data_IF_684352791812
#
_entry.id   IF_684352791812
#
_cell.length_a   1.000
_cell.length_b   1.000
_cell.length_c   1.000
_cell.angle_alpha   90.00
_cell.angle_beta   90.00
_cell.angle_gamma   90.00
#
_symmetry.space_group_name_H-M   'P 1'
#
loop_
_entity.id
_entity.type
_entity.pdbx_description
1 polymer ?
#
# COMPACT_ATOMS: atom_id res chain seq x y z
N UNK A 1 34.54 -33.40 -23.96
CA UNK A 1 35.99 -32.86 -24.69
C UNK A 1 35.81 -31.20 -25.63
N UNK A 2 36.67 -30.31 -25.03
CA UNK A 2 37.29 -29.78 -25.81
C UNK A 2 36.85 -28.85 -26.91
N UNK A 3 36.72 -27.86 -27.15
CA UNK A 3 37.98 -26.79 -27.30
C UNK A 3 37.37 -25.23 -27.25
N UNK A 4 38.09 -24.60 -26.37
CA UNK A 4 38.39 -23.11 -26.41
C UNK A 4 38.56 -22.38 -28.06
N UNK A 5 38.07 -21.12 -28.02
CA UNK A 5 39.06 -20.06 -28.75
C UNK A 5 37.26 -19.41 -29.75
N UNK A 6 37.63 -17.84 -30.28
CA UNK A 6 38.05 -16.53 -29.25
C UNK A 6 37.17 -15.70 -30.69
N UNK A 7 36.97 -14.38 -29.82
CA UNK A 7 37.20 -13.34 -30.67
C UNK A 7 36.60 -11.85 -30.27
N UNK A 8 36.76 -10.86 -29.67
CA UNK A 8 36.43 -9.77 -29.08
C UNK A 8 35.82 -8.46 -30.23
N UNK A 9 35.10 -8.20 -29.70
CA UNK A 9 34.91 -6.79 -29.95
C UNK A 9 33.41 -5.75 -29.63
N UNK A 10 33.69 -4.82 -29.46
CA UNK A 10 33.75 -3.48 -28.49
C UNK A 10 32.27 -3.21 -28.82
N UNK A 11 31.89 -2.51 -27.77
CA UNK A 11 30.93 -1.31 -27.68
C UNK A 11 29.95 -0.95 -28.52
N UNK A 12 28.61 -0.34 -28.21
CA UNK A 12 28.05 0.54 -28.00
C UNK A 12 26.27 0.57 -27.79
N UNK A 13 25.94 1.33 -26.79
CA UNK A 13 24.33 1.49 -26.67
C UNK A 13 23.33 0.60 -25.59
N UNK A 14 22.45 1.32 -25.08
CA UNK A 14 22.41 0.66 -23.93
C UNK A 14 20.74 -0.40 -23.68
N UNK A 15 20.80 -1.19 -22.86
CA UNK A 15 19.91 -1.87 -22.70
C UNK A 15 18.68 -1.38 -22.26
N UNK A 16 17.28 -1.24 -22.20
CA UNK A 16 15.61 -1.23 -21.93
C UNK A 16 15.97 -2.33 -21.02
N UNK A 17 16.10 -1.80 -19.44
CA UNK A 17 15.77 -3.26 -18.53
C UNK A 17 14.05 -2.54 -18.51
N UNK A 18 13.28 -3.83 -18.73
CA UNK A 18 11.84 -3.33 -18.55
C UNK A 18 11.91 -4.54 -17.24
N UNK A 19 11.46 -3.44 -16.52
CA UNK A 19 10.49 -3.82 -15.19
C UNK A 19 8.93 -3.96 -15.10
N UNK A 20 8.66 -4.98 -15.21
CA UNK A 20 7.13 -5.58 -15.61
C UNK A 20 6.74 -5.78 -14.11
N UNK A 21 6.31 -4.81 -12.86
CA UNK A 21 5.70 -5.47 -11.68
C UNK A 21 4.26 -5.06 -12.40
N UNK A 22 3.57 -6.43 -12.72
CA UNK A 22 2.06 -6.33 -13.10
C UNK A 22 1.07 -6.60 -11.39
N UNK A 23 0.84 -5.34 -11.19
CA UNK A 23 -0.38 -5.36 -10.54
C UNK A 23 -1.51 -5.09 -11.52
N UNK A 24 -2.90 -6.18 -11.42
CA UNK A 24 -4.18 -5.80 -11.88
C UNK A 24 -4.74 -5.49 -10.92
N UNK A 25 -5.60 -4.20 -11.00
CA UNK A 25 -6.76 -4.11 -9.84
C UNK A 25 -7.81 -4.13 -11.23
N UNK A 26 -8.61 -4.70 -9.95
CA UNK A 26 -10.17 -4.81 -10.43
C UNK A 26 -11.11 -4.89 -9.64
N UNK A 27 -12.10 -3.94 -10.49
CA UNK A 27 -13.00 -3.44 -9.51
C UNK A 27 -14.36 -4.66 -9.59
N UNK A 28 -14.98 -5.38 -8.25
CA UNK A 28 -16.03 -6.33 -8.19
C UNK A 28 -17.02 -5.70 -8.20
N UNK A 29 -17.66 -5.65 -9.28
CA UNK A 29 -19.31 -5.21 -8.64
C UNK A 29 -20.19 -6.34 -8.04
N UNK A 30 -20.84 -6.45 -6.67
CA UNK A 30 -21.39 -7.19 -5.88
C UNK A 30 -22.62 -6.71 -6.16
N UNK A 31 -23.30 -7.14 -7.21
CA UNK A 31 -24.54 -7.18 -7.53
C UNK A 31 -25.63 -6.94 -8.47
N UNK A 32 -25.77 -8.31 -8.96
CA UNK A 32 -26.67 -8.32 -10.20
C UNK A 32 -28.33 -7.62 -10.07
N UNK A 33 -28.78 -6.70 -10.08
CA UNK A 33 -29.74 -6.95 -10.30
C UNK A 33 -30.01 -5.59 -11.35
N UNK A 34 -30.83 -5.16 -12.17
CA UNK A 34 -31.87 -4.41 -13.33
C UNK A 34 -31.27 -3.19 -13.80
N UNK A 35 -31.05 -3.39 -15.13
CA UNK A 35 -31.44 -2.07 -15.91
C UNK A 35 -32.15 -1.29 -15.69
N UNK A 36 -31.94 0.26 -15.96
CA UNK A 36 -32.90 1.09 -17.20
C UNK A 36 -31.93 2.08 -17.63
N UNK A 37 -32.10 1.99 -19.11
CA UNK A 37 -31.59 2.91 -19.86
C UNK A 37 -32.51 4.10 -20.51
N UNK A 38 -32.96 4.93 -21.38
CA UNK A 38 -33.18 5.29 -22.33
C UNK A 38 -32.22 5.86 -23.40
N UNK A 39 -32.52 5.46 -24.56
CA UNK A 39 -31.50 6.17 -26.05
C UNK A 39 -32.46 6.22 -26.56
N UNK A 40 -32.15 6.79 -28.05
CA UNK A 40 -31.29 7.42 -28.28
C UNK A 40 -31.51 9.02 -29.59
N UNK A 41 -31.23 9.67 -30.92
CA UNK A 41 -31.16 8.83 -31.98
C UNK A 41 -29.41 9.60 -32.47
N UNK A 42 -29.23 9.26 -33.96
CA UNK A 42 -28.65 8.32 -34.66
C UNK A 42 -27.31 8.80 -35.57
N UNK A 43 -26.40 8.21 -36.14
CA UNK A 43 -26.12 8.81 -37.63
C UNK A 43 -25.22 7.43 -38.04
N UNK A 44 -25.66 6.88 -39.36
CA UNK A 44 -25.10 6.39 -40.47
C UNK A 44 -24.13 5.59 -40.57
N UNK A 45 -24.29 4.63 -41.88
CA UNK A 45 -23.50 3.21 -42.11
C UNK A 45 -22.52 4.20 -42.99
N UNK A 46 -21.36 3.01 -43.33
CA UNK A 46 -20.93 2.96 -44.71
C UNK A 46 -20.11 1.50 -44.67
N UNK A 47 -20.19 0.56 -45.37
CA UNK A 47 -19.83 -0.54 -45.70
C UNK A 47 -18.29 -0.84 -46.80
N UNK A 48 -18.07 -2.09 -46.45
CA UNK A 48 -17.06 -2.78 -47.81
C UNK A 48 -15.33 -2.28 -47.07
N UNK A 49 -14.38 -3.51 -47.09
CA UNK A 49 -14.30 -4.65 -47.81
C UNK A 49 -13.15 -5.20 -47.98
N UNK A 50 -12.81 -5.95 -47.19
CA UNK A 50 -11.20 -6.85 -47.05
C UNK A 50 -10.45 -7.96 -46.18
N UNK A 51 -10.69 -8.87 -46.22
CA UNK A 51 -10.14 -9.80 -45.57
C UNK A 51 -8.39 -9.88 -45.59
N UNK A 52 -8.10 -10.10 -44.74
CA UNK A 52 -6.39 -9.91 -44.25
C UNK A 52 -6.35 -11.27 -43.11
N UNK A 53 -6.45 -12.34 -43.32
CA UNK A 53 -5.92 -13.10 -42.20
C UNK A 53 -4.74 -12.55 -41.17
N UNK A 54 -5.09 -11.97 -40.00
CA UNK A 54 -4.26 -12.06 -38.84
C UNK A 54 -4.22 -13.10 -37.55
N UNK A 55 -3.23 -13.81 -37.69
CA UNK A 55 -3.15 -14.86 -35.97
C UNK A 55 -3.59 -13.83 -35.14
N UNK A 56 -5.05 -14.16 -34.48
CA UNK A 56 -5.24 -13.97 -33.07
C UNK A 56 -4.83 -13.86 -31.83
N UNK A 57 -4.86 -12.49 -31.60
CA UNK A 57 -3.80 -12.23 -30.30
C UNK A 57 -5.32 -12.46 -29.71
N UNK A 58 -5.60 -13.20 -28.55
CA UNK A 58 -6.70 -13.34 -27.76
C UNK A 58 -6.95 -11.97 -27.14
N UNK A 59 -7.72 -11.03 -27.65
CA UNK A 59 -7.91 -9.60 -26.45
C UNK A 59 -8.46 -10.29 -25.27
N UNK A 60 -8.36 -9.56 -24.18
CA UNK A 60 -8.92 -10.03 -23.20
C UNK A 60 -10.23 -8.99 -23.40
N UNK A 61 -11.06 -10.18 -23.59
CA UNK A 61 -12.72 -9.12 -23.49
C UNK A 61 -13.25 -9.03 -22.10
N UNK A 62 -13.60 -7.54 -22.18
CA UNK A 62 -14.13 -6.93 -20.63
C UNK A 62 -15.46 -7.00 -21.29
N UNK A 63 -16.09 -7.99 -21.27
CA UNK A 63 -17.62 -8.83 -21.64
C UNK A 63 -18.42 -9.16 -20.40
N UNK A 64 -17.66 -8.91 -18.67
CA UNK A 64 -18.61 -8.98 -18.04
C UNK A 64 -18.35 -8.13 -16.61
N UNK A 65 -18.11 -7.18 -16.82
CA UNK A 65 -18.07 -5.84 -15.99
C UNK A 65 -19.07 -4.85 -16.64
N UNK A 66 -19.35 -4.59 -15.36
CA UNK A 66 -20.41 -2.56 -15.89
C UNK A 66 -18.82 -1.75 -15.36
N UNK A 67 -18.24 -1.46 -17.03
CA UNK A 67 -17.31 -0.37 -16.83
C UNK A 67 -16.37 0.00 -15.59
N UNK A 68 -15.12 -1.11 -15.82
CA UNK A 68 -14.50 -0.97 -14.65
C UNK A 68 -13.33 -0.51 -14.87
N UNK A 69 -12.59 0.36 -13.79
CA UNK A 69 -11.72 1.00 -13.53
C UNK A 69 -10.05 0.07 -13.92
N UNK A 70 -9.23 0.26 -14.06
CA UNK A 70 -7.80 -0.15 -14.06
C UNK A 70 -6.66 0.39 -13.08
N UNK A 71 -6.31 0.29 -11.61
CA UNK A 71 -4.96 0.73 -11.20
C UNK A 71 -3.84 -0.17 -11.23
N UNK A 72 -2.55 0.89 -10.70
CA UNK A 72 -1.86 0.68 -10.44
C UNK A 72 -0.83 1.25 -9.84
N UNK A 73 -0.08 0.98 -8.66
CA UNK A 73 0.89 1.57 -7.97
C UNK A 73 2.27 1.26 -6.92
N UNK A 74 2.95 2.17 -7.06
CA UNK A 74 3.90 2.81 -5.59
C UNK A 74 5.35 3.46 -5.73
N UNK A 75 5.59 5.05 -5.75
CA UNK A 75 6.22 5.61 -6.53
C UNK A 75 7.59 5.52 -5.51
N UNK A 76 8.41 5.53 -3.86
CA UNK A 76 9.04 5.21 -3.94
C UNK A 76 9.77 4.25 -3.87
N UNK A 77 9.71 2.89 -4.45
CA UNK A 77 10.07 1.70 -5.25
C UNK A 77 10.46 2.02 -6.61
N UNK A 78 10.07 3.63 -7.05
CA UNK A 78 10.51 3.52 -8.58
C UNK A 78 11.05 4.95 -8.88
N UNK A 79 10.45 6.06 -7.69
CA UNK A 79 11.21 7.46 -8.50
C UNK A 79 12.93 7.59 -8.85
N UNK A 80 13.85 6.62 -7.71
CA UNK A 80 15.14 7.41 -7.65
C UNK A 80 15.57 8.46 -7.56
N UNK A 81 16.60 9.05 -7.33
CA UNK A 81 16.87 10.51 -7.42
C UNK A 81 17.17 10.76 -6.12
N UNK A 82 17.35 9.83 -4.93
CA UNK A 82 17.50 9.92 -3.47
C UNK A 82 18.22 11.35 -3.16
N UNK A 83 19.04 11.75 -3.82
CA UNK A 83 19.81 13.19 -3.38
C UNK A 83 19.96 13.64 -4.31
N UNK A 84 18.97 13.96 -5.24
CA UNK A 84 18.48 14.85 -6.71
C UNK A 84 17.45 15.95 -5.91
N UNK A 85 17.22 17.04 -6.53
CA UNK A 85 16.31 18.12 -6.64
C UNK A 85 15.83 18.46 -5.15
N UNK A 86 17.41 18.74 -4.36
CA UNK A 86 16.97 19.13 -3.19
C UNK A 86 16.19 18.20 -2.04
N UNK A 87 15.49 17.04 -2.40
CA UNK A 87 15.18 15.91 -1.30
C UNK A 87 15.96 15.85 -0.53
N UNK A 88 15.51 15.68 0.76
CA UNK A 88 15.72 15.32 1.93
C UNK A 88 15.88 13.47 2.46
N UNK A 89 16.50 12.97 2.92
CA UNK A 89 16.53 11.72 3.53
C UNK A 89 15.53 10.94 4.27
N UNK A 90 14.72 10.30 4.11
CA UNK A 90 13.91 9.33 4.55
C UNK A 90 14.39 8.06 4.98
N UNK A 91 13.39 8.11 6.25
CA UNK A 91 14.17 6.98 6.84
C UNK A 91 14.46 5.76 6.75
N UNK A 92 14.05 5.49 5.01
CA UNK A 92 14.45 4.11 3.79
C UNK A 92 15.40 4.63 3.58
N UNK A 93 15.80 5.52 3.69
CA UNK A 93 17.38 5.99 2.80
C UNK A 93 18.69 5.50 3.79
N UNK A 94 18.35 6.19 5.10
CA UNK A 94 19.12 5.95 5.94
C UNK A 94 19.35 4.24 6.76
N UNK A 95 17.89 3.55 6.59
CA UNK A 95 18.00 2.53 6.49
C UNK A 95 18.75 1.11 5.85
N UNK A 96 18.60 1.67 4.61
CA UNK A 96 19.13 0.77 3.26
C UNK A 96 20.92 1.07 3.23
N UNK A 97 21.29 1.95 3.69
CA UNK A 97 22.67 2.87 3.36
C UNK A 97 23.69 2.40 4.53
N UNK A 98 22.54 2.19 6.35
CA UNK A 98 23.09 1.65 7.76
C UNK A 98 22.99 0.13 8.08
N UNK A 99 22.20 -0.61 7.42
CA UNK A 99 22.06 -1.74 7.16
C UNK A 99 21.82 -2.47 5.88
N UNK A 100 22.30 -2.71 5.42
CA UNK A 100 22.17 -2.82 3.74
C UNK A 100 22.16 -4.59 3.65
N UNK A 101 23.10 -5.24 5.19
CA UNK A 101 22.61 -6.77 5.43
C UNK A 101 21.04 -6.87 5.49
N UNK A 102 20.10 -5.86 5.93
CA UNK A 102 18.57 -5.98 6.35
C UNK A 102 18.10 -6.31 5.06
N UNK A 103 18.60 -5.87 3.97
CA UNK A 103 18.10 -6.37 2.32
C UNK A 103 18.81 -6.81 1.69
N UNK A 104 17.73 -8.38 1.52
CA UNK A 104 18.11 -9.22 0.58
C UNK A 104 19.70 -9.47 -0.33
N UNK A 105 19.36 -8.45 -0.74
CA UNK A 105 20.35 -8.38 -2.09
C UNK A 105 21.46 -6.97 -1.76
N UNK A 106 21.26 -6.64 -0.86
CA UNK A 106 22.03 -5.40 -0.24
C UNK A 106 21.86 -3.95 -1.07
N UNK A 107 20.70 -4.18 -1.77
CA UNK A 107 20.18 -3.27 -3.11
C UNK A 107 19.43 -1.60 -2.31
N UNK A 108 19.63 -0.52 -2.68
CA UNK A 108 19.10 0.67 -1.84
C UNK A 108 18.01 1.21 -3.29
N UNK A 109 17.45 1.91 -2.73
CA UNK A 109 16.57 2.90 -3.33
C UNK A 109 16.58 4.29 -3.71
N UNK A 110 17.63 4.35 -4.26
CA UNK A 110 18.94 5.25 -4.52
C UNK A 110 18.61 6.14 -6.14
N UNK A 111 18.37 4.93 -6.91
CA UNK A 111 17.85 4.55 -8.33
C UNK A 111 16.25 4.09 -8.64
N UNK A 112 16.53 3.17 -7.87
CA UNK A 112 15.20 2.21 -8.39
C UNK A 112 14.83 1.92 -9.64
N UNK A 113 13.81 2.57 -10.40
CA UNK A 113 13.56 2.50 -12.02
C UNK A 113 13.84 3.81 -12.83
N UNK A 114 14.51 4.66 -11.92
CA UNK A 114 14.63 5.85 -12.43
C UNK A 114 13.34 7.02 -12.63
N UNK A 115 12.08 6.65 -12.41
CA UNK A 115 10.91 7.55 -12.66
C UNK A 115 10.99 8.81 -11.98
N UNK A 116 11.31 9.35 -11.72
CA UNK A 116 11.79 11.24 -10.94
C UNK A 116 12.38 11.34 -12.75
N UNK A 117 13.16 10.53 -13.34
CA UNK A 117 13.78 11.21 -15.04
C UNK A 117 12.78 10.46 -15.78
N UNK A 118 12.12 9.13 -15.75
CA UNK A 118 11.64 8.74 -16.90
C UNK A 118 10.04 8.59 -16.91
N UNK A 119 9.24 9.38 -15.75
CA UNK A 119 7.70 9.35 -15.77
C UNK A 119 7.07 9.80 -16.88
N UNK A 120 7.35 10.34 -18.09
CA UNK A 120 6.77 10.55 -19.06
C UNK A 120 6.66 9.28 -20.26
N UNK A 121 8.24 8.18 -19.96
CA UNK A 121 8.10 7.33 -20.82
C UNK A 121 7.23 6.01 -20.49
N UNK A 122 6.60 6.25 -19.23
CA UNK A 122 6.23 5.12 -18.74
C UNK A 122 4.65 5.53 -18.49
N UNK A 123 4.31 6.68 -19.01
CA UNK A 123 2.72 7.23 -19.38
C UNK A 123 2.50 6.71 -20.80
N UNK A 124 3.28 6.39 -21.50
CA UNK A 124 3.29 5.50 -23.01
C UNK A 124 2.94 3.83 -22.39
N UNK A 125 3.50 3.50 -21.50
CA UNK A 125 2.89 2.08 -21.65
C UNK A 125 1.37 1.95 -20.58
N UNK A 126 1.56 2.85 -19.68
CA UNK A 126 0.17 2.63 -19.02
C UNK A 126 -0.87 3.36 -19.94
N UNK A 127 -0.78 4.09 -20.63
CA UNK A 127 -2.04 4.30 -21.98
C UNK A 127 -1.70 2.88 -22.75
N UNK A 128 -0.89 2.08 -22.93
CA UNK A 128 -0.65 1.13 -23.79
C UNK A 128 -1.71 -0.13 -23.61
N UNK A 129 -1.61 -0.30 -22.33
CA UNK A 129 -2.37 -1.28 -21.22
C UNK A 129 -3.91 -0.83 -20.98
N UNK A 130 -3.96 0.25 -21.46
CA UNK A 130 -5.73 0.78 -21.72
C UNK A 130 -6.09 0.91 -20.12
N UNK A 131 -5.07 1.43 -19.23
CA UNK A 131 -5.71 1.96 -18.07
C UNK A 131 -6.29 3.01 -17.19
N UNK A 132 -7.21 3.33 -16.65
CA UNK A 132 -8.05 4.48 -16.33
C UNK A 132 -7.86 5.26 -15.10
N UNK A 133 -6.58 4.17 -14.42
CA UNK A 133 -6.38 4.98 -13.22
C UNK A 133 -4.41 4.93 -12.93
N UNK A 134 -3.99 5.66 -12.21
CA UNK A 134 -2.53 5.77 -11.56
C UNK A 134 -2.89 5.75 -10.46
N UNK A 135 -2.13 5.16 -9.60
CA UNK A 135 -1.98 5.18 -7.99
C UNK A 135 -0.57 5.37 -7.91
N UNK A 136 -0.41 6.65 -6.71
CA UNK A 136 0.99 7.25 -6.76
C UNK A 136 1.21 7.55 -5.64
N UNK A 137 2.46 7.91 -4.49
CA UNK A 137 3.24 8.34 -3.77
C UNK A 137 3.93 9.43 -3.80
N UNK A 138 3.32 10.42 -2.98
CA UNK A 138 4.20 11.59 -2.54
C UNK A 138 5.32 11.40 -1.68
N UNK A 139 6.79 11.92 -1.93
CA UNK A 139 7.90 11.60 -1.40
C UNK A 139 7.85 12.83 -0.35
N UNK A 140 7.26 12.43 1.22
CA UNK A 140 7.29 13.57 1.81
C UNK A 140 8.54 14.53 2.30
N UNK A 141 9.70 13.48 1.83
CA UNK A 141 11.42 13.99 2.19
C UNK A 141 11.36 15.42 0.80
N UNK A 142 10.64 14.44 -0.41
CA UNK A 142 11.01 15.50 -1.32
C UNK A 142 10.32 16.85 -1.29
N UNK A 143 8.90 16.75 -0.84
CA UNK A 143 8.06 18.03 -0.31
C UNK A 143 8.98 18.54 0.71
N UNK A 144 9.30 18.11 1.99
CA UNK A 144 9.73 18.79 3.25
C UNK A 144 11.13 17.81 3.27
N UNK A 145 12.10 18.31 2.94
CA UNK A 145 13.65 18.00 2.86
C UNK A 145 13.95 17.49 4.46
N UNK A 146 13.30 18.70 5.39
CA UNK A 146 13.65 18.51 7.02
C UNK A 146 12.56 17.70 7.15
N UNK A 147 11.32 17.32 6.71
CA UNK A 147 9.57 16.88 7.07
C UNK A 147 9.12 17.74 7.87
N UNK A 148 9.91 19.46 8.20
CA UNK A 148 8.81 20.22 8.26
C UNK A 148 8.90 21.92 7.43
N UNK A 149 7.64 22.25 8.06
CA UNK A 149 8.01 24.11 7.55
C UNK A 149 9.31 25.15 7.95
N UNK A 150 9.95 24.26 8.85
CA UNK A 150 11.48 24.97 8.98
C UNK A 150 12.30 24.79 8.23
N UNK A 151 12.05 23.31 7.21
CA UNK A 151 13.29 23.16 6.51
C UNK A 151 12.90 24.06 5.38
N UNK A 152 11.71 24.89 4.78
CA UNK A 152 11.00 24.92 3.27
C UNK A 152 10.50 24.34 2.70
N UNK A 153 9.65 24.82 1.93
CA UNK A 153 9.12 23.85 0.93
C UNK A 153 10.59 23.71 -0.48
N UNK A 154 10.06 22.69 -0.88
CA UNK A 154 11.11 22.46 -1.77
C UNK A 154 10.39 22.56 -3.10
N UNK A 155 10.82 23.39 -4.08
CA UNK A 155 9.71 23.86 -5.03
C UNK A 155 9.99 22.85 -6.09
N UNK A 156 11.09 22.36 -6.56
CA UNK A 156 11.37 21.27 -7.22
C UNK A 156 10.69 20.10 -7.32
N UNK A 157 10.73 19.84 -5.77
CA UNK A 157 9.56 18.30 -5.88
C UNK A 157 8.46 18.64 -6.24
N UNK A 158 7.36 20.10 -5.81
CA UNK A 158 6.35 20.27 -5.75
C UNK A 158 6.02 20.34 -7.73
N UNK A 159 6.86 20.96 -8.41
CA UNK A 159 6.64 20.93 -9.47
C UNK A 159 6.96 19.93 -10.30
N UNK A 160 7.61 18.90 -9.86
CA UNK A 160 7.70 17.25 -10.38
C UNK A 160 6.15 16.78 -9.82
N UNK A 161 5.62 16.66 -9.12
CA UNK A 161 3.93 16.21 -8.77
C UNK A 161 3.17 16.50 -9.50
N UNK A 162 3.28 18.02 -9.83
CA UNK A 162 2.33 18.74 -10.60
C UNK A 162 2.85 18.41 -11.95
N UNK A 163 3.96 18.42 -12.94
CA UNK A 163 3.77 17.55 -14.00
C UNK A 163 3.36 16.34 -14.19
N UNK A 164 3.69 15.31 -13.34
CA UNK A 164 3.23 14.25 -13.14
C UNK A 164 0.96 13.90 -13.22
N UNK A 165 0.89 14.55 -12.59
CA UNK A 165 -0.50 15.16 -11.95
C UNK A 165 -1.17 15.41 -13.48
N UNK A 166 -0.31 16.87 -14.24
CA UNK A 166 -1.08 17.41 -15.62
C UNK A 166 -0.66 16.51 -16.17
N UNK A 167 0.60 15.33 -16.77
CA UNK A 167 0.47 14.29 -17.58
C UNK A 167 -0.23 13.19 -17.48
N UNK A 168 -0.64 12.74 -16.30
CA UNK A 168 -1.67 11.74 -16.22
C UNK A 168 -3.23 11.79 -16.62
N UNK A 169 -3.34 13.68 -16.77
CA UNK A 169 -5.03 13.80 -16.99
C UNK A 169 -4.58 14.29 -18.30
N UNK A 170 -3.45 14.74 -18.48
CA UNK A 170 -3.48 14.72 -20.24
C UNK A 170 -4.08 13.68 -20.61
N UNK A 171 -3.27 12.33 -20.63
CA UNK A 171 -3.68 11.11 -20.89
C UNK A 171 -5.03 10.54 -20.45
N UNK A 172 -5.93 11.00 -20.05
CA UNK A 172 -6.99 10.69 -19.33
C UNK A 172 -7.03 9.71 -18.45
N UNK A 173 -5.96 9.47 -17.45
CA UNK A 173 -5.44 8.96 -16.27
C UNK A 173 -6.58 9.49 -15.15
N UNK A 174 -6.94 8.74 -14.54
CA UNK A 174 -7.47 9.38 -12.98
C UNK A 174 -6.32 9.34 -11.65
N UNK A 175 -5.51 10.31 -11.35
CA UNK A 175 -4.52 9.99 -10.10
C UNK A 175 -5.31 9.37 -8.80
N UNK A 176 -5.27 8.41 -8.34
CA UNK A 176 -4.51 8.16 -6.83
C UNK A 176 -3.51 8.18 -6.26
N UNK A 177 -3.69 9.36 -5.24
CA UNK A 177 -2.30 9.86 -4.86
C UNK A 177 -2.42 9.52 -2.88
N UNK A 178 -1.38 8.38 -2.50
CA UNK A 178 -1.10 8.23 -1.56
C UNK A 178 -0.11 9.60 -1.15
N UNK A 179 -0.29 9.85 0.79
CA UNK A 179 0.18 11.14 0.88
C UNK A 179 1.49 10.27 1.72
N UNK A 180 1.70 9.03 2.52
CA UNK A 180 2.56 8.77 3.28
C UNK A 180 2.66 7.00 2.67
N UNK A 181 3.47 6.83 2.30
CA UNK A 181 3.91 5.26 1.87
C UNK A 181 5.21 4.89 2.26
N UNK A 182 5.48 5.02 3.83
CA UNK A 182 6.57 4.88 4.53
C UNK A 182 7.68 5.36 4.53
N UNK A 183 7.63 6.64 3.83
CA UNK A 183 8.91 7.32 3.68
C UNK A 183 8.79 8.20 4.54
N UNK A 184 8.87 8.24 5.93
CA UNK A 184 9.33 9.20 6.55
C UNK A 184 10.50 10.11 6.45
N UNK A 185 10.52 11.81 6.27
CA UNK A 185 11.52 12.24 6.37
C UNK A 185 12.65 12.12 7.70
N UNK A 186 13.75 11.54 6.89
CA UNK A 186 14.93 11.32 8.87
C UNK A 186 14.96 11.97 9.99
N UNK A 187 14.31 13.40 9.00
CA UNK A 187 14.85 14.89 10.17
C UNK A 187 13.91 14.71 11.48
N UNK A 188 12.46 14.17 11.04
CA UNK A 188 11.35 13.73 11.69
C UNK A 188 11.62 12.48 12.78
N UNK A 189 12.49 11.65 12.31
CA UNK A 189 12.78 10.08 13.24
C UNK A 189 13.77 10.69 13.99
N UNK A 190 14.68 11.86 13.68
CA UNK A 190 15.55 12.23 14.32
C UNK A 190 15.68 12.98 15.58
N UNK A 191 14.23 13.98 15.24
CA UNK A 191 13.96 14.93 16.10
C UNK A 191 12.86 14.37 17.11
N UNK A 192 11.83 13.49 16.86
CA UNK A 192 11.20 13.17 18.06
C UNK A 192 10.85 11.26 17.83
N UNK A 193 11.63 10.75 17.01
CA UNK A 193 11.02 9.23 16.76
C UNK A 193 9.69 9.15 15.45
N UNK A 194 9.62 9.97 15.14
CA UNK A 194 8.58 9.97 14.04
C UNK A 194 6.86 9.71 14.73
N UNK A 195 6.53 8.55 14.07
CA UNK A 195 5.19 7.96 14.36
C UNK A 195 5.12 7.31 15.86
N UNK A 196 6.37 7.76 16.58
CA UNK A 196 6.13 7.76 18.25
C UNK A 196 6.11 8.80 19.15
N UNK A 197 5.78 9.74 18.54
CA UNK A 197 5.56 10.96 19.15
C UNK A 197 4.19 11.77 18.38
N UNK A 198 3.55 12.23 19.59
CA UNK A 198 2.43 13.05 19.07
C UNK A 198 2.74 14.18 18.42
N UNK A 199 3.89 14.26 18.15
CA UNK A 199 4.47 15.94 17.32
C UNK A 199 3.97 15.46 15.79
N UNK A 200 3.77 14.44 15.48
CA UNK A 200 3.72 13.71 14.28
C UNK A 200 2.21 14.20 13.79
N UNK A 201 1.69 14.32 14.51
CA UNK A 201 -0.30 14.24 14.46
C UNK A 201 0.04 15.50 12.96
N UNK A 202 0.85 16.82 14.11
CA UNK A 202 0.40 18.53 13.48
C UNK A 202 1.87 18.40 12.05
N UNK A 203 2.87 17.21 12.41
CA UNK A 203 3.69 17.74 11.20
C UNK A 203 3.14 16.76 10.20
N UNK A 204 2.27 15.83 9.73
CA UNK A 204 1.30 14.81 8.87
C UNK A 204 0.45 16.15 8.31
N UNK A 205 -0.75 16.35 9.21
CA UNK A 205 -1.49 17.45 9.01
C UNK A 205 -0.79 18.79 7.93
N UNK A 206 0.72 19.56 8.47
CA UNK A 206 0.94 20.35 7.61
C UNK A 206 1.72 19.74 6.69
N UNK A 207 2.07 18.79 6.31
CA UNK A 207 2.64 17.56 5.17
C UNK A 207 1.60 17.79 3.83
N UNK A 208 0.20 17.50 4.39
CA UNK A 208 -0.98 17.49 3.93
C UNK A 208 -1.22 18.76 3.23
N UNK A 209 -0.99 20.31 4.34
CA UNK A 209 -1.27 21.29 3.78
C UNK A 209 -0.55 21.75 2.52
N UNK A 210 0.39 21.34 2.44
CA UNK A 210 1.63 21.67 1.39
C UNK A 210 1.46 20.73 0.41
N UNK A 211 0.79 19.97 0.24
CA UNK A 211 0.34 19.41 -0.89
C UNK A 211 -1.26 20.42 -1.42
N UNK A 212 -1.35 21.59 -1.16
CA UNK A 212 -2.43 22.68 -1.63
C UNK A 212 -2.01 22.70 -3.01
N UNK A 213 -0.68 22.86 -2.95
CA UNK A 213 0.51 23.24 -4.00
C UNK A 213 0.29 22.45 -5.65
N UNK A 214 0.27 21.48 -5.36
CA UNK A 214 -0.25 20.15 -5.79
C UNK A 214 -1.39 20.07 -6.66
N UNK A 215 -1.77 20.66 -7.64
CA UNK A 215 -2.73 21.09 -8.64
C UNK A 215 -3.75 20.32 -8.90
N UNK A 216 -5.35 20.61 -9.48
CA UNK A 216 -5.81 19.43 -10.25
C UNK A 216 -7.25 18.68 -9.76
N UNK A 217 -8.24 19.09 -10.29
CA UNK A 217 -9.02 18.70 -10.15
C UNK A 217 -9.56 16.95 -9.77
N UNK A 218 -10.73 16.46 -8.59
CA UNK A 218 -11.21 15.33 -8.68
C UNK A 218 -10.24 14.11 -7.96
N UNK A 219 -9.52 13.95 -7.72
CA UNK A 219 -8.42 13.68 -6.90
C UNK A 219 -9.04 12.46 -5.85
N UNK A 220 -8.78 11.14 -6.06
CA UNK A 220 -8.72 10.02 -4.81
C UNK A 220 -7.80 10.60 -3.99
N UNK A 221 -7.72 11.42 -3.11
CA UNK A 221 -6.63 10.71 -1.80
C UNK A 221 -6.57 9.68 -0.69
N UNK A 222 -5.62 9.09 -0.57
CA UNK A 222 -5.11 8.24 -0.17
C UNK A 222 -4.08 8.90 1.06
N UNK A 223 -4.79 9.14 2.22
CA UNK A 223 -3.50 9.27 3.97
C UNK A 223 -2.16 8.26 3.48
N UNK A 224 -2.42 7.02 4.33
CA UNK A 224 -1.84 6.57 4.49
C UNK A 224 -1.73 4.78 3.70
N UNK A 225 -0.72 4.29 3.24
CA UNK A 225 -0.65 3.09 2.85
C UNK A 225 -0.43 2.09 3.91
N UNK A 226 -1.00 1.10 3.91
CA UNK A 226 -0.80 -0.28 5.10
C UNK A 226 -0.19 0.10 6.53
N UNK A 227 -0.94 1.27 7.31
CA UNK A 227 -0.16 1.88 8.30
C UNK A 227 0.08 0.23 8.97
N UNK A 228 -1.03 -0.89 9.45
CA UNK A 228 -0.25 -2.29 9.53
C UNK A 228 1.07 -2.91 9.59
N UNK A 229 1.44 -2.74 8.18
CA UNK A 229 2.49 -2.86 7.78
C UNK A 229 3.52 -2.12 8.33
N UNK A 230 3.42 -0.58 7.95
CA UNK A 230 4.58 -0.18 8.84
C UNK A 230 4.75 -0.54 10.28
N UNK A 231 3.68 -0.13 10.90
CA UNK A 231 3.99 -0.49 12.57
C UNK A 231 4.19 -1.60 13.26
N UNK A 232 4.03 -2.63 12.13
CA UNK A 232 4.38 -4.21 12.61
C UNK A 232 5.77 -4.63 12.23
N UNK A 233 5.85 -4.21 10.68
CA UNK A 233 7.49 -4.42 10.32
C UNK A 233 8.21 -3.85 10.77
N UNK A 234 8.03 -2.22 10.71
CA UNK A 234 8.75 -1.30 11.21
C UNK A 234 9.93 -0.95 12.58
N UNK A 235 8.31 -1.68 13.64
CA UNK A 235 8.62 -1.57 15.34
C UNK A 235 8.03 -2.31 15.64
N UNK A 236 7.75 -3.78 15.63
CA UNK A 236 7.33 -5.49 15.93
C UNK A 236 8.70 -5.91 15.59
N UNK A 237 8.89 -6.08 14.15
CA UNK A 237 9.93 -7.29 13.54
C UNK A 237 11.02 -6.67 13.55
N UNK A 238 10.84 -5.43 13.13
CA UNK A 238 12.25 -4.33 13.06
C UNK A 238 12.63 -5.24 11.78
N UNK A 239 12.29 -5.58 10.35
CA UNK A 239 12.47 -5.71 9.66
C UNK A 239 12.32 -4.67 8.51
N UNK A 240 12.12 -3.67 8.73
CA UNK A 240 11.35 -2.88 7.69
C UNK A 240 12.19 -1.37 8.48
N UNK A 241 12.74 -0.04 7.74
CA UNK A 241 12.64 1.07 8.62
C UNK A 241 11.49 1.70 9.39
N UNK A 242 12.03 1.88 10.79
CA UNK A 242 13.29 2.35 10.94
C UNK A 242 14.00 1.33 11.46
N UNK A 243 13.56 0.17 11.71
CA UNK A 243 14.18 -1.05 12.07
C UNK A 243 14.50 -1.23 13.64
N UNK A 244 13.08 -1.07 14.13
CA UNK A 244 13.04 -0.92 15.64
C UNK A 244 12.21 -2.37 16.35
N UNK A 245 12.90 -3.00 17.08
CA UNK A 245 12.21 -4.20 17.90
C UNK A 245 13.03 -4.26 19.18
N UNK A 246 12.31 -5.30 20.18
CA UNK A 246 12.75 -6.05 21.03
C UNK A 246 13.98 -6.81 20.31
N UNK A 247 15.04 -7.26 21.48
CA UNK A 247 16.19 -7.53 20.81
C UNK A 247 16.08 -8.91 20.39
N UNK A 248 15.17 -9.63 20.81
CA UNK A 248 14.73 -10.89 20.50
C UNK A 248 14.03 -10.95 19.09
N UNK A 249 13.58 -10.04 18.66
CA UNK A 249 12.93 -10.18 17.42
C UNK A 249 13.52 -10.28 16.41
N UNK A 250 12.73 -10.69 15.03
CA UNK A 250 13.33 -10.94 13.82
C UNK A 250 14.39 -10.04 13.28
N UNK A 251 14.17 -9.15 13.82
CA UNK A 251 15.14 -7.99 13.19
C UNK A 251 17.03 -7.31 14.29
N UNK A 252 16.77 -8.81 15.18
CA UNK A 252 17.80 -7.85 16.43
C UNK A 252 17.95 -6.79 16.29
N UNK A 253 16.95 -5.84 16.50
CA UNK A 253 17.62 -4.65 16.91
C UNK A 253 18.13 -4.22 17.82
N UNK A 254 19.11 -3.27 17.97
CA UNK A 254 19.45 -2.86 19.32
C UNK A 254 18.89 -1.67 20.68
N UNK A 255 17.84 -1.45 19.71
CA UNK A 255 16.67 -0.64 20.23
C UNK A 255 15.53 -0.73 19.71
N UNK A 256 14.08 -0.74 20.50
CA UNK A 256 13.03 -0.74 20.39
C UNK A 256 12.28 -1.33 21.35
N UNK A 257 10.51 -1.59 21.44
CA UNK A 257 9.80 -2.40 22.26
C UNK A 257 8.67 -2.69 21.30
N UNK A 258 8.73 -4.04 20.80
CA UNK A 258 7.64 -5.04 19.93
C UNK A 258 6.39 -4.94 20.75
N UNK A 259 6.47 -4.95 22.32
CA UNK A 259 5.14 -5.41 22.76
C UNK A 259 4.78 -3.70 22.99
N UNK A 260 5.27 -1.78 22.77
CA UNK A 260 4.53 -1.05 23.28
C UNK A 260 4.49 -0.29 21.71
N UNK A 261 5.82 -0.25 21.27
CA UNK A 261 6.05 0.69 20.14
C UNK A 261 4.82 -0.11 18.63
N UNK A 262 4.83 -0.68 18.10
CA UNK A 262 4.18 -0.78 17.34
C UNK A 262 2.20 -0.29 17.57
N UNK A 263 1.91 -0.31 19.05
CA UNK A 263 0.54 0.46 19.47
C UNK A 263 0.64 2.03 19.54
N UNK A 264 1.63 2.62 19.52
CA UNK A 264 1.88 3.84 19.52
C UNK A 264 1.86 4.37 18.36
N UNK A 265 2.32 3.78 17.38
CA UNK A 265 2.82 4.24 16.15
C UNK A 265 1.20 3.79 15.28
N UNK A 266 0.53 2.92 15.25
CA UNK A 266 -0.63 3.20 14.82
C UNK A 266 -1.49 4.22 15.73
N UNK A 267 -1.57 4.22 16.53
CA UNK A 267 -2.30 4.93 17.16
C UNK A 267 -1.93 6.79 16.84
N UNK A 268 -0.83 6.75 16.73
CA UNK A 268 -0.50 8.54 16.06
C UNK A 268 -0.91 8.11 14.21
N UNK A 269 -0.61 7.18 13.76
CA UNK A 269 -0.76 7.19 12.65
C UNK A 269 -2.36 7.80 12.30
N UNK A 270 -2.98 6.67 13.03
CA UNK A 270 -5.04 6.77 13.25
C UNK A 270 -5.36 8.28 13.34
N UNK A 271 -4.53 9.33 14.58
CA UNK A 271 -4.55 10.47 14.58
C UNK A 271 -3.83 11.62 13.40
N UNK A 272 -2.88 11.20 12.86
CA UNK A 272 -2.52 12.21 11.71
C UNK A 272 -3.47 11.83 10.75
N UNK A 273 -3.73 10.64 10.12
CA UNK A 273 -4.86 10.45 9.17
C UNK A 273 -6.24 10.99 9.57
N UNK A 274 -6.75 11.00 10.30
CA UNK A 274 -7.89 11.95 11.14
C UNK A 274 -7.70 13.27 11.00
N UNK A 275 -6.33 14.20 11.42
CA UNK A 275 -6.35 15.66 11.40
C UNK A 275 -6.61 15.65 9.84
N UNK A 276 -5.37 14.77 8.51
CA UNK A 276 -5.02 15.29 7.24
C UNK A 276 -6.79 15.56 6.43
N UNK A 277 -7.51 14.52 7.31
CA UNK A 277 -8.97 13.75 6.91
C UNK A 277 -9.49 15.68 6.62
N UNK A 278 -9.70 15.83 8.44
CA UNK A 278 -10.18 16.91 8.43
C UNK A 278 -10.03 18.49 8.21
N UNK A 279 -8.69 18.38 7.89
CA UNK A 279 -8.09 19.52 7.39
C UNK A 279 -8.83 19.31 5.90
N UNK A 280 -8.96 18.42 5.15
CA UNK A 280 -9.39 18.43 3.55
C UNK A 280 -10.70 18.63 3.30
N UNK A 281 -11.23 17.95 4.09
CA UNK A 281 -13.09 18.00 4.39
C UNK A 281 -13.50 19.93 4.62
N UNK A 282 -12.90 20.54 5.46
CA UNK A 282 -12.40 21.92 5.87
C UNK A 282 -12.11 22.98 4.94
N UNK A 283 -10.76 22.67 3.78
CA UNK A 283 -10.36 23.80 3.61
C UNK A 283 -10.30 23.87 2.17
N UNK A 284 -10.67 22.38 2.04
CA UNK A 284 -10.27 21.90 0.42
C UNK A 284 -11.25 20.87 -0.45
N UNK A 285 -11.81 19.95 0.36
CA UNK A 285 -12.97 18.96 -0.54
C UNK A 285 -13.80 19.72 -1.04
N UNK A 286 -14.47 20.95 -0.42
CA UNK A 286 -15.72 22.17 -1.31
C UNK A 286 -15.21 22.56 -2.82
N UNK A 287 -13.72 23.16 -3.12
CA UNK A 287 -12.94 23.14 -4.63
C UNK A 287 -12.75 22.06 -4.97
N UNK A 288 -11.98 21.56 -4.48
CA UNK A 288 -10.58 20.32 -5.35
C UNK A 288 -12.39 19.51 -5.84
N UNK A 289 -13.28 19.66 -5.46
CA UNK A 289 -14.14 18.21 -5.62
C UNK A 289 -13.83 16.86 -5.41
N UNK A 290 -12.55 16.38 -4.50
CA UNK A 290 -11.94 14.99 -4.67
C UNK A 290 -12.45 14.43 -3.44
N UNK A 291 -12.28 12.91 -3.30
CA UNK A 291 -12.68 12.31 -2.32
C UNK A 291 -11.25 11.74 -1.67
N UNK A 292 -11.51 11.73 0.16
CA UNK A 292 -10.28 11.71 1.13
C UNK A 292 -10.27 10.39 1.27
N UNK A 293 -9.48 8.89 1.73
CA UNK A 293 -10.03 7.77 2.00
C UNK A 293 -8.39 7.27 2.59
N UNK A 294 -8.19 5.75 3.29
CA UNK A 294 -6.85 5.50 3.60
C UNK A 294 -6.93 3.96 3.06
N UNK A 295 -5.80 3.36 2.98
CA UNK A 295 -5.43 2.12 2.03
C UNK A 295 -4.90 1.33 3.44
N UNK A 296 -5.88 0.42 3.45
CA UNK A 296 -5.80 -0.61 4.42
C UNK A 296 -5.31 -2.31 3.85
N UNK A 297 -4.30 -3.06 4.84
CA UNK A 297 -4.03 -4.01 3.58
C UNK A 297 -4.84 -5.32 4.57
N UNK A 298 -5.01 -6.27 4.22
CA UNK A 298 -5.63 -7.65 5.04
C UNK A 298 -5.36 -9.04 4.18
N UNK A 299 -5.11 -10.23 5.18
CA UNK A 299 -4.65 -11.34 4.43
C UNK A 299 -6.48 -11.71 5.19
N UNK A 300 -6.90 -12.52 4.12
CA UNK A 300 -7.90 -13.63 4.55
C UNK A 300 -7.71 -14.36 5.59
N UNK A 301 -8.28 -14.82 6.63
CA UNK A 301 -8.03 -15.69 7.78
C UNK A 301 -9.14 -17.22 7.28
N UNK A 302 -8.96 -18.37 7.54
CA UNK A 302 -9.75 -19.35 7.54
C UNK A 302 -8.69 -20.25 8.67
N UNK A 303 -9.94 -20.97 9.28
CA UNK A 303 -9.81 -21.65 10.39
C UNK A 303 -8.73 -22.91 9.97
N UNK A 304 -7.33 -23.17 10.97
CA UNK A 304 -7.03 -24.55 10.85
C UNK A 304 -7.15 -25.60 10.53
N UNK A 305 -8.15 -25.77 12.23
CA UNK A 305 -8.98 -26.90 11.83
C UNK A 305 -10.84 -26.28 12.40
N UNK A 306 -11.81 -27.43 12.69
CA UNK A 306 -12.77 -27.08 12.84
C UNK A 306 -13.12 -27.00 14.32
N UNK A 307 -12.25 -26.71 14.81
CA UNK A 307 -11.89 -26.20 16.20
C UNK A 307 -13.07 -24.63 16.71
N UNK A 308 -13.64 -24.66 17.48
CA UNK A 308 -14.25 -23.52 18.43
C UNK A 308 -12.98 -22.66 18.15
N UNK A 309 -12.04 -22.80 18.90
CA UNK A 309 -10.85 -22.20 19.05
C UNK A 309 -10.36 -21.86 17.76
N UNK A 310 -9.71 -22.46 17.04
CA UNK A 310 -9.54 -22.02 15.08
C UNK A 310 -10.23 -20.59 14.70
N UNK A 311 -11.40 -21.13 14.70
CA UNK A 311 -12.73 -20.16 14.33
C UNK A 311 -12.86 -19.17 15.03
N UNK A 312 -12.09 -18.62 16.74
CA UNK A 312 -11.62 -17.71 17.34
C UNK A 312 -10.51 -17.05 17.31
N UNK A 313 -9.84 -17.90 16.78
CA UNK A 313 -8.44 -17.39 16.12
C UNK A 313 -8.31 -16.37 14.66
N UNK A 314 -9.19 -16.98 14.04
CA UNK A 314 -9.69 -16.12 13.00
C UNK A 314 -10.44 -14.94 12.93
N UNK A 315 -11.04 -14.97 14.08
CA UNK A 315 -11.20 -13.62 14.37
C UNK A 315 -10.75 -12.68 14.91
N UNK A 316 -9.74 -13.25 16.26
CA UNK A 316 -8.60 -12.45 16.28
C UNK A 316 -7.69 -11.96 15.44
N UNK A 317 -7.38 -12.25 14.84
CA UNK A 317 -6.14 -12.34 13.45
C UNK A 317 -6.85 -11.35 12.63
N UNK A 318 -8.22 -11.41 12.35
CA UNK A 318 -8.93 -10.35 11.71
C UNK A 318 -8.71 -8.91 12.50
N UNK A 319 -9.58 -8.77 13.46
CA UNK A 319 -9.33 -7.83 14.86
C UNK A 319 -7.64 -7.47 14.66
N UNK A 320 -6.99 -7.81 15.09
CA UNK A 320 -5.66 -7.46 15.04
C UNK A 320 -4.75 -7.00 13.96
N UNK A 321 -4.95 -7.31 13.07
CA UNK A 321 -4.65 -6.49 11.09
C UNK A 321 -5.64 -5.80 10.68
N UNK A 322 -6.80 -6.11 10.97
CA UNK A 322 -7.66 -5.39 10.03
C UNK A 322 -8.68 -4.59 10.79
N UNK A 323 -8.96 -4.88 11.63
CA UNK A 323 -9.82 -4.11 12.72
C UNK A 323 -9.38 -3.15 13.66
N UNK A 324 -7.33 -3.67 13.58
CA UNK A 324 -7.34 -2.39 14.46
C UNK A 324 -6.60 -1.10 14.00
N UNK A 325 -7.45 -0.70 12.83
CA UNK A 325 -7.27 0.35 12.00
C UNK A 325 -9.25 0.55 11.70
N UNK A 326 -9.59 -0.08 10.81
CA UNK A 326 -10.90 -0.32 10.66
C UNK A 326 -11.85 0.09 11.71
N UNK A 327 -11.42 -0.50 12.90
CA UNK A 327 -12.40 -0.67 14.05
C UNK A 327 -12.39 1.02 14.36
N UNK A 328 -11.76 1.51 14.56
CA UNK A 328 -11.47 2.94 14.66
C UNK A 328 -12.16 4.08 14.06
N UNK A 329 -11.63 3.69 12.66
CA UNK A 329 -12.33 3.95 12.06
C UNK A 329 -13.94 4.27 11.32
N UNK A 330 -14.28 3.40 11.97
CA UNK A 330 -16.00 3.03 12.12
C UNK A 330 -16.90 3.47 13.40
N UNK A 331 -15.82 3.08 14.41
CA UNK A 331 -16.69 3.24 16.25
C UNK A 331 -16.04 4.40 16.94
N UNK A 332 -14.75 4.51 16.13
CA UNK A 332 -14.00 5.45 17.00
C UNK A 332 -13.19 4.48 18.26
N UNK A 333 -13.09 3.50 18.16
CA UNK A 333 -12.25 2.91 19.54
C UNK A 333 -11.45 1.46 18.69
N UNK A 334 -10.90 1.03 19.36
CA UNK A 334 -9.79 -0.41 18.92
C UNK A 334 -10.95 -1.23 19.31
N UNK A 335 -10.78 -2.23 18.50
CA UNK A 335 -11.74 -3.67 18.78
C UNK A 335 -11.53 -4.47 20.09
N UNK A 336 -12.74 -4.71 20.69
CA UNK A 336 -12.75 -5.43 21.96
C UNK A 336 -11.86 -6.07 22.24
N UNK A 337 -11.67 -7.17 21.51
CA UNK A 337 -10.49 -8.32 21.40
C UNK A 337 -9.16 -7.66 21.59
N UNK A 338 -8.83 -6.59 21.26
CA UNK A 338 -7.38 -6.00 21.33
C UNK A 338 -7.29 -5.32 22.80
N UNK A 339 -8.57 -4.61 23.17
CA UNK A 339 -8.35 -3.95 24.40
C UNK A 339 -8.19 -5.36 25.72
N UNK A 340 -9.32 -6.37 25.78
CA UNK A 340 -9.26 -7.26 26.41
C UNK A 340 -7.61 -7.84 26.91
N UNK A 341 -6.83 -8.27 25.33
CA UNK A 341 -5.92 -8.76 25.71
C UNK A 341 -4.56 -7.75 25.33
N UNK A 342 -4.65 -6.66 24.56
CA UNK A 342 -3.33 -6.01 25.04
C UNK A 342 -3.23 -4.42 25.96
N UNK A 343 -4.72 -4.71 26.50
CA UNK A 343 -4.67 -3.82 28.13
C UNK A 343 -4.11 -2.48 28.12
N UNK A 344 -3.26 -2.17 29.12
CA UNK A 344 -2.47 -0.58 29.24
C UNK A 344 -1.54 -0.57 27.65
N UNK A 345 -0.71 -1.55 27.20
CA UNK A 345 -0.14 -0.98 26.29
C UNK A 345 -0.74 -0.30 25.14
N UNK A 346 -2.25 -0.88 24.67
CA UNK A 346 -3.04 -0.21 23.93
C UNK A 346 -3.30 1.07 24.05
N UNK A 347 -2.95 2.01 23.54
CA UNK A 347 -3.43 3.70 24.00
C UNK A 347 -5.12 3.35 23.96
N UNK A 348 -5.28 5.12 24.89
CA UNK A 348 -7.07 5.50 24.60
C UNK A 348 -7.18 6.48 23.46
N UNK A 349 -8.21 6.18 22.96
CA UNK A 349 -8.45 7.76 22.32
C UNK A 349 -9.47 8.12 22.97
N UNK A 350 -9.21 9.75 23.58
CA UNK A 350 -9.89 10.48 24.65
C UNK A 350 -11.06 10.62 23.43
N UNK A 351 -12.25 11.34 23.87
CA UNK A 351 -13.71 11.58 23.47
C UNK A 351 -13.78 12.51 22.16
N UNK A 352 -12.77 13.51 22.38
CA UNK A 352 -12.31 14.50 21.28
C UNK A 352 -11.65 13.68 19.93
N UNK A 353 -10.66 12.63 20.48
CA UNK A 353 -9.64 11.49 19.15
C UNK A 353 -10.97 10.61 18.43
N UNK A 354 -11.62 9.80 19.63
CA UNK A 354 -12.24 9.20 19.34
C UNK A 354 -14.03 9.82 17.84
N UNK A 355 -13.98 10.82 18.32
CA UNK A 355 -15.08 11.30 17.45
C UNK A 355 -14.26 12.24 16.09
N UNK A 356 -13.10 12.50 16.33
CA UNK A 356 -11.97 12.66 14.97
C UNK A 356 -11.45 11.76 13.80
N UNK A 357 -11.43 10.59 14.57
CA UNK A 357 -11.23 9.28 13.66
C UNK A 357 -12.62 8.65 13.03
N UNK A 358 -13.20 8.67 14.06
CA UNK A 358 -14.61 8.11 13.63
C UNK A 358 -15.60 8.61 12.53
N UNK A 359 -15.37 7.49 11.41
CA UNK A 359 -16.24 8.34 9.98
C UNK A 359 -14.84 8.87 9.11
N UNK A 360 -13.48 8.96 9.56
CA UNK A 360 -12.87 9.96 8.81
C UNK A 360 -12.32 9.03 7.37
N UNK A 361 -12.97 9.00 6.52
CA UNK A 361 -13.11 8.63 4.96
C UNK A 361 -14.25 8.57 4.39
N UNK A 362 -13.69 8.76 3.01
CA UNK A 362 -15.23 8.53 1.67
C UNK A 362 -15.12 7.62 0.99
N UNK A 363 -14.01 6.94 1.19
CA UNK A 363 -13.71 5.56 0.53
C UNK A 363 -12.55 4.31 1.43
N UNK A 364 -12.34 3.64 1.22
CA UNK A 364 -11.55 2.71 1.72
C UNK A 364 -10.88 2.20 0.84
N UNK A 365 -9.27 2.22 0.56
CA UNK A 365 -8.33 0.95 -0.57
C UNK A 365 -8.04 -0.02 0.48
N UNK A 366 -8.40 -1.19 -0.09
CA UNK A 366 -7.78 -2.45 0.09
C UNK A 366 -6.69 -3.20 -0.40
N UNK A 367 -5.76 -2.93 0.08
CA UNK A 367 -4.64 -3.99 -0.43
C UNK A 367 -4.69 -5.66 0.16
N UNK A 368 -4.92 -6.38 -0.90
CA UNK A 368 -5.11 -8.01 -0.81
C UNK A 368 -4.32 -8.86 -1.68
N UNK A 369 -3.31 -9.82 -0.64
CA UNK A 369 -2.47 -10.94 -1.32
C UNK A 369 -3.16 -12.33 -1.37
N UNK A 370 -2.98 -12.33 0.18
CA UNK A 370 -2.90 -13.55 0.28
C UNK A 370 -4.40 -14.38 1.32
N UNK A 371 -4.49 -15.14 1.20
CA UNK A 371 -5.30 -15.77 2.77
C UNK A 371 -3.98 -16.70 3.22
N UNK A 372 -4.48 -16.95 4.90
CA UNK A 372 -3.82 -18.02 5.75
C UNK A 372 -4.38 -18.89 6.73
N UNK A 373 -4.27 -20.00 7.25
CA UNK A 373 -4.55 -20.66 7.90
C UNK A 373 -4.25 -19.77 9.17
N UNK A 374 -5.74 -19.76 10.34
CA UNK A 374 -5.32 -18.99 12.07
C UNK A 374 -5.11 -20.68 12.69
N UNK A 375 -4.23 -21.02 13.48
CA UNK A 375 -4.41 -21.31 14.41
C UNK A 375 -4.15 -21.23 15.54
N UNK A 376 -5.20 -21.61 16.85
CA UNK A 376 -5.16 -20.85 18.22
C UNK A 376 -4.32 -21.14 18.91
N UNK A 377 -3.06 -20.11 19.56
CA UNK A 377 -2.52 -20.62 20.56
C UNK A 377 -3.09 -20.80 22.09
N UNK A 378 -2.29 -21.72 22.78
CA UNK A 378 -3.28 -21.57 24.12
C UNK A 378 -2.72 -20.33 24.88
N UNK A 379 -3.09 -19.62 25.46
CA UNK A 379 -2.69 -18.64 26.66
C UNK A 379 -1.83 -18.65 27.87
N UNK A 380 -1.23 -19.92 27.93
CA UNK A 380 -0.65 -20.45 28.66
C UNK A 380 0.76 -21.26 28.42
N UNK A 381 0.82 -20.54 27.03
CA UNK A 381 2.02 -20.60 26.76
C UNK A 381 3.54 -19.35 26.57
N UNK A 382 3.95 -19.21 27.61
CA UNK A 382 4.82 -17.91 27.64
C UNK A 382 5.38 -17.78 26.14
N UNK A 383 4.77 -16.45 25.72
CA UNK A 383 5.78 -16.56 24.34
C UNK A 383 6.44 -14.77 25.42
N UNK A 384 7.08 -14.25 24.24
CA UNK A 384 7.88 -13.16 24.82
C UNK A 384 6.58 -12.05 23.98
N UNK A 385 6.61 -11.27 25.02
CA UNK A 385 5.51 -10.25 25.08
C UNK A 385 5.93 -9.28 23.35
N UNK A 386 4.79 -9.09 22.78
CA UNK A 386 4.86 -8.41 21.22
C UNK A 386 3.80 -8.06 20.28
N UNK A 387 3.86 -7.16 19.67
CA UNK A 387 1.71 -7.39 18.63
C UNK A 387 2.01 -8.83 18.34
N UNK A 388 2.99 -9.58 17.73
CA UNK A 388 2.56 -10.69 17.09
C UNK A 388 2.01 -11.98 17.74
N UNK A 389 2.50 -11.90 19.08
CA UNK A 389 2.05 -12.92 19.75
C UNK A 389 0.83 -12.65 20.82
N UNK A 390 0.17 -11.14 20.78
CA UNK A 390 -0.78 -10.80 21.40
C UNK A 390 -2.29 -11.55 20.80
N UNK A 391 -1.82 -11.52 19.57
CA UNK A 391 -3.22 -11.92 19.05
C UNK A 391 -3.43 -13.35 19.30
N UNK A 392 -2.66 -14.09 20.24
CA UNK A 392 -2.65 -15.84 20.34
C UNK A 392 -3.01 -16.71 19.10
N UNK A 393 -2.31 -15.88 17.80
CA UNK A 393 -2.71 -17.10 16.71
C UNK A 393 -1.47 -17.28 15.79
N UNK A 394 -1.34 -18.28 14.91
CA UNK A 394 0.02 -18.56 14.50
C UNK A 394 -0.71 -18.41 13.03
N UNK A 395 -0.32 -18.39 12.30
CA UNK A 395 -0.70 -18.48 10.60
C UNK A 395 0.13 -18.68 10.35
N UNK A 396 -0.58 -19.20 8.84
CA UNK A 396 0.19 -20.21 7.98
C UNK A 396 -0.45 -20.66 6.91
N UNK A 397 0.62 -20.28 5.63
CA UNK A 397 0.20 -20.74 4.18
C UNK A 397 -0.18 -22.42 3.79
N UNK A 398 0.44 -23.01 5.01
CA UNK A 398 -0.20 -24.81 4.63
C UNK A 398 -0.67 -25.45 5.72
N UNK A 399 -1.49 -26.20 6.03
CA UNK A 399 -1.97 -26.95 6.71
C UNK A 399 -1.49 -28.40 6.56
N UNK A 400 -0.67 -29.07 7.85
CA UNK A 400 -0.20 -30.77 7.65
C UNK A 400 0.45 -30.87 6.46
N UNK A 401 1.49 -29.73 5.89
CA UNK A 401 2.31 -29.44 4.70
C UNK A 401 1.66 -29.13 3.68
N UNK A 402 0.23 -29.18 3.29
CA UNK A 402 -0.26 -29.23 2.23
C UNK A 402 -0.85 -27.21 1.91
N UNK A 403 -0.41 -27.11 1.36
CA UNK A 403 -0.39 -25.24 1.09
C UNK A 403 -1.70 -24.90 0.64
N UNK A 404 -2.18 -24.00 1.54
CA UNK A 404 -3.89 -23.05 0.98
C UNK A 404 -4.10 -22.68 -0.45
N UNK A 405 -3.47 -22.81 -1.15
CA UNK A 405 -3.11 -22.55 -2.60
C UNK A 405 -2.17 -22.41 -3.08
N UNK A 406 -1.89 -22.39 -4.60
CA UNK A 406 -0.34 -22.05 -5.50
C UNK A 406 0.31 -20.89 -5.16
N UNK A 407 1.81 -21.72 -4.12
CA UNK A 407 2.48 -20.75 -3.68
C UNK A 407 2.87 -19.83 -5.25
N UNK A 408 2.91 -18.70 -4.75
CA UNK A 408 3.86 -17.81 -5.57
C UNK A 408 5.95 -17.48 -5.42
N UNK A 409 6.44 -16.88 -6.28
CA UNK A 409 7.48 -16.91 -6.15
C UNK A 409 8.11 -16.47 -4.92
N UNK A 410 7.18 -15.67 -3.99
CA UNK A 410 7.29 -15.19 -2.62
C UNK A 410 7.08 -16.18 -2.30
N UNK A 411 7.58 -16.56 -0.88
CA UNK A 411 7.21 -17.73 0.19
C UNK A 411 6.27 -17.51 0.84
N UNK A 412 6.15 -16.28 1.55
CA UNK A 412 4.45 -15.97 1.94
C UNK A 412 3.73 -15.82 1.15
N UNK A 413 3.42 -16.00 -0.20
CA UNK A 413 2.22 -15.49 -1.04
C UNK A 413 1.86 -16.51 -1.87
N UNK A 414 0.57 -17.03 -1.62
CA UNK A 414 -0.52 -18.48 -1.73
C UNK A 414 -1.40 -17.64 -2.05
N UNK A 415 -1.75 -18.31 -4.00
CA UNK A 415 -2.84 -17.91 -4.90
C UNK A 415 -4.44 -18.22 -4.16
N UNK A 416 -4.89 -17.59 -3.39
CA UNK A 416 -6.39 -17.90 -2.90
C UNK A 416 -7.19 -16.82 -3.34
N UNK A 417 -7.64 -17.03 -4.47
CA UNK A 417 -8.50 -15.57 -4.95
C UNK A 417 -10.41 -15.84 -4.56
N UNK A 418 -10.67 -16.73 -3.78
CA UNK A 418 -11.98 -16.54 -2.70
C UNK A 418 -11.58 -16.00 -1.80
N UNK A 419 -10.45 -15.59 -0.84
CA UNK A 419 -10.48 -14.87 -0.13
C UNK A 419 -10.68 -13.61 -0.13
N UNK A 420 -10.21 -12.72 -1.32
CA UNK A 420 -10.90 -11.47 -1.75
C UNK A 420 -11.86 -11.17 -1.68
N UNK A 421 -12.93 -11.98 -2.30
CA UNK A 421 -14.63 -11.77 -2.30
C UNK A 421 -15.14 -12.28 -1.06
N UNK A 422 -14.42 -12.89 0.10
CA UNK A 422 -14.68 -13.33 1.59
C UNK A 422 -14.34 -12.15 2.64
N UNK A 423 -13.14 -11.37 2.13
CA UNK A 423 -13.02 -10.28 2.62
C UNK A 423 -13.67 -9.38 2.00
N UNK A 424 -14.17 -8.72 1.28
CA UNK A 424 -14.94 -7.86 0.56
C UNK A 424 -17.05 -7.92 1.04
N UNK A 425 -16.82 -9.24 1.10
CA UNK A 425 -18.11 -9.50 2.07
C UNK A 425 -18.12 -8.91 3.60
N UNK A 426 -17.28 -9.66 4.02
CA UNK A 426 -16.65 -9.04 5.59
C UNK A 426 -16.76 -7.42 5.69
N UNK A 427 -16.58 -7.23 5.00
CA UNK A 427 -16.29 -5.62 4.70
C UNK A 427 -17.75 -4.87 4.67
N UNK A 428 -18.92 -5.42 3.54
CA UNK A 428 -19.87 -5.10 3.66
C UNK A 428 -20.79 -5.17 4.69
N UNK A 429 -20.72 -6.37 5.24
CA UNK A 429 -21.68 -7.00 6.30
C UNK A 429 -21.06 -6.03 7.65
N UNK A 430 -19.98 -5.97 7.70
CA UNK A 430 -19.70 -5.79 8.93
C UNK A 430 -19.54 -3.85 9.15
N UNK A 431 -19.23 -3.12 8.62
CA UNK A 431 -19.12 -2.07 8.16
C UNK A 431 -19.56 -0.70 7.37
N UNK A 432 -21.03 -1.65 7.07
CA UNK A 432 -22.03 -0.65 6.49
C UNK A 432 -21.55 -0.18 4.68
N UNK A 433 -21.07 -1.42 4.27
CA UNK A 433 -20.81 -1.35 2.82
C UNK A 433 -19.60 0.02 2.59
N UNK A 434 -18.93 0.37 2.95
CA UNK A 434 -17.99 1.81 2.21
C UNK A 434 -18.10 1.49 1.17
N UNK A 435 -17.26 2.58 0.30
CA UNK A 435 -16.72 2.64 -1.26
C UNK A 435 -15.42 2.08 -0.53
N UNK A 436 -15.27 0.95 -1.53
CA UNK A 436 -14.10 0.49 -1.79
C UNK A 436 -13.42 0.27 -3.13
N UNK A 437 -12.00 0.70 -3.03
CA UNK A 437 -11.12 0.67 -4.13
C UNK A 437 -10.16 -0.67 -4.04
N UNK A 438 -9.60 -1.90 -4.49
CA UNK A 438 -8.87 -2.27 -4.62
C UNK A 438 -7.55 -1.62 -5.26
N UNK A 439 -6.91 -1.73 -4.19
CA UNK A 439 -5.60 -0.32 -4.27
C UNK A 439 -4.30 -1.33 -4.38
N UNK A 440 -3.96 -2.17 -4.40
CA UNK A 440 -2.95 -3.52 -4.91
C UNK A 440 -3.51 -4.64 -4.57
N UNK A 441 -3.48 -5.60 -5.57
CA UNK A 441 -3.43 -6.59 -5.81
C UNK A 441 -2.42 -7.26 -6.91
N UNK A 442 -1.99 -8.40 -6.78
CA UNK A 442 -0.52 -8.99 -7.73
C UNK A 442 0.63 -10.32 -7.17
N UNK A 443 1.43 -10.95 -7.51
CA UNK A 443 2.46 -11.50 -7.35
C UNK A 443 3.43 -11.35 -7.71
N UNK A 444 4.62 -11.83 -7.53
CA UNK A 444 5.89 -11.59 -7.55
C UNK A 444 6.15 -12.78 -8.72
N UNK A 445 6.57 -13.04 -9.90
CA UNK A 445 6.96 -14.42 -10.74
C UNK A 445 8.40 -13.86 -10.86
N UNK A 446 9.26 -15.10 -10.52
CA UNK A 446 10.25 -15.26 -10.94
C UNK A 446 10.33 -15.31 -12.44
N UNK A 447 11.01 -14.29 -13.44
CA UNK A 447 11.64 -13.99 -14.31
C UNK A 447 12.61 -15.25 -15.02
N UNK A 448 12.41 -16.56 -15.46
CA UNK A 448 13.60 -17.17 -15.98
C UNK A 448 14.09 -16.30 -17.33
N UNK A 449 15.04 -15.39 -17.05
CA UNK A 449 15.79 -14.56 -18.04
C UNK A 449 16.68 -16.11 -18.72
N UNK A 450 16.12 -16.76 -19.71
CA UNK A 450 17.14 -17.59 -19.97
C UNK A 450 17.62 -16.64 -21.55
N UNK A 451 19.00 -16.39 -20.92
CA UNK A 451 19.75 -15.27 -21.90
C UNK A 451 19.91 -16.49 -23.21
N UNK A 452 19.10 -15.82 -24.38
CA UNK A 452 19.36 -16.72 -25.88
C UNK A 452 21.08 -16.39 -26.23
N UNK A 453 21.67 -17.63 -26.16
CA UNK A 453 23.10 -17.30 -26.19
C UNK A 453 23.32 -16.59 -27.35
#
# INVERSE_FOLDING_TARGET
MALYRALAFSSSHPRPHLHLLATFCHLLDIDGSRTLWPSPPPLLADSDGGSARAYGAEGCASKQFSSGFHLRSCLRRYEGAAAEGDRGPSIWDTFTHDHPEAIADRSTGDVAIDFYHRYEEDMGFLKYMGMDAFRFSISWSRILPNGSLSGGVNKEGVDFYNSLINDLLDHGLQPFVTLFHWDLPQGLESQYQGFLSPRIVNGFRLHRDMLQGIRGPGKALITLNEPWSYCRLGYSEGTFAPGRCSPWAEGKCTEGDSAREPYLCAHYQLLSHAAAVKLYRRKYQATQKGMIGITLVTHWFVPYSNSKADEDAVSRALDFMFGWFMDPLTQGDYPFTMRAIVGHRLPRFNAKQSKMVQGSFDFIGLNYYTTYFADSISLLRRLNASYDSDSHTLQSGKRRGAPIGAQAASDWLFVYPKGIREALLYLKNRYNNPIIYITENGKYMRMNIHRRA
#
